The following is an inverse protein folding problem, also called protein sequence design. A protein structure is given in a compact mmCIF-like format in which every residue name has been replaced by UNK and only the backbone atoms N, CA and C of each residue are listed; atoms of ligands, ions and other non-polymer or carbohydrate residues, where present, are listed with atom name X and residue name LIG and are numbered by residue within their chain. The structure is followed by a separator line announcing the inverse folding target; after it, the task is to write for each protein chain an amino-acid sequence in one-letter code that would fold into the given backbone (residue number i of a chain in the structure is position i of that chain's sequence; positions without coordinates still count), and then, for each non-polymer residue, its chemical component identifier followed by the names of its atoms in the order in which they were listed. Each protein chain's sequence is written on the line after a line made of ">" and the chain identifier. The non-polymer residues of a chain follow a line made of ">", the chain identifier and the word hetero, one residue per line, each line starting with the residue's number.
data_IF_988604598154
#
_entry.id   IF_988604598154
#
_cell.length_a   1.000
_cell.length_b   1.000
_cell.length_c   1.000
_cell.angle_alpha   90.00
_cell.angle_beta   90.00
_cell.angle_gamma   90.00
#
_symmetry.space_group_name_H-M   'P 1'
#
loop_
_entity.id
_entity.type
_entity.pdbx_description
1 polymer ?
#
# COMPACT_ATOMS: atom_id res chain seq x y z
N UNK A 1 -34.31 12.83 -17.05
CA UNK A 1 -33.73 12.03 -15.86
C UNK A 1 -32.10 12.67 -15.62
N UNK A 2 -32.21 13.86 -14.71
CA UNK A 2 -31.33 14.63 -14.75
C UNK A 2 -29.78 14.55 -14.17
N UNK A 3 -28.80 14.67 -14.82
CA UNK A 3 -27.38 15.16 -14.21
C UNK A 3 -27.04 14.28 -12.71
N UNK A 4 -26.63 13.29 -12.84
CA UNK A 4 -25.81 12.68 -11.77
C UNK A 4 -24.44 12.86 -12.88
N UNK A 5 -23.58 14.22 -13.10
CA UNK A 5 -22.29 14.22 -13.56
C UNK A 5 -21.24 13.79 -12.35
N UNK A 6 -21.29 12.39 -12.86
CA UNK A 6 -19.46 11.44 -12.10
C UNK A 6 -18.59 13.01 -11.88
N UNK A 7 -18.46 13.70 -10.77
CA UNK A 7 -17.84 14.51 -10.63
C UNK A 7 -16.49 13.76 -10.19
N UNK A 8 -15.73 14.20 -11.24
CA UNK A 8 -14.42 14.06 -11.35
C UNK A 8 -13.31 14.57 -9.77
N UNK A 9 -14.25 15.43 -9.16
CA UNK A 9 -13.58 16.59 -8.24
C UNK A 9 -14.53 15.96 -7.19
N UNK A 10 -14.31 15.31 -5.96
CA UNK A 10 -15.42 14.77 -5.03
C UNK A 10 -14.42 14.69 -4.11
N UNK A 11 -14.55 15.18 -2.32
CA UNK A 11 -13.82 15.22 -1.22
C UNK A 11 -12.88 14.15 -0.88
N UNK A 12 -13.01 13.14 -1.26
CA UNK A 12 -12.21 11.73 -1.37
C UNK A 12 -11.09 12.67 -2.02
N UNK A 13 -11.58 12.19 -3.52
CA UNK A 13 -10.40 12.60 -4.51
C UNK A 13 -9.24 13.68 -4.24
N UNK A 14 -9.90 14.83 -3.28
CA UNK A 14 -8.99 15.19 -3.26
C UNK A 14 -8.38 15.04 -2.13
N UNK A 15 -8.34 14.72 -0.92
CA UNK A 15 -7.78 14.15 -0.15
C UNK A 15 -6.43 13.44 -0.53
N UNK A 16 -6.73 12.53 -1.60
CA UNK A 16 -6.07 11.48 -2.47
C UNK A 16 -4.56 12.09 -2.85
N UNK A 17 -5.27 13.10 -3.41
CA UNK A 17 -4.50 13.90 -4.34
C UNK A 17 -3.49 15.11 -3.32
N UNK A 18 -4.20 15.10 -2.12
CA UNK A 18 -2.96 16.04 -1.44
C UNK A 18 -1.94 14.93 -0.77
N UNK A 19 -2.56 13.50 -0.28
CA UNK A 19 -1.64 12.44 -0.01
C UNK A 19 -0.37 12.65 -0.68
N UNK A 20 -0.69 12.33 -2.36
CA UNK A 20 0.57 12.28 -3.62
C UNK A 20 1.18 13.49 -3.41
N UNK A 21 0.75 14.63 -3.04
CA UNK A 21 1.67 16.45 -3.10
C UNK A 21 2.12 15.89 -2.07
N UNK A 22 1.89 15.29 -0.80
CA UNK A 22 2.90 14.84 0.65
C UNK A 22 4.62 14.10 0.21
N UNK A 23 4.32 13.78 -0.91
CA UNK A 23 5.53 13.00 -1.24
C UNK A 23 6.55 13.81 -1.36
N UNK A 24 6.67 15.13 -2.37
CA UNK A 24 7.58 15.63 -2.42
C UNK A 24 7.82 16.62 -0.97
N UNK A 25 7.12 16.69 -0.28
CA UNK A 25 7.29 17.15 1.24
C UNK A 25 8.10 16.50 1.92
N UNK A 26 7.81 14.92 2.01
CA UNK A 26 8.46 14.16 2.72
C UNK A 26 9.80 13.73 2.15
N UNK A 27 10.22 14.09 1.38
CA UNK A 27 11.44 14.00 0.16
C UNK A 27 12.48 15.23 0.53
N UNK A 28 11.30 16.48 0.65
CA UNK A 28 12.13 17.25 1.28
C UNK A 28 12.79 17.27 2.73
N UNK A 29 11.81 17.07 3.88
CA UNK A 29 11.93 16.64 4.88
C UNK A 29 13.12 15.68 5.23
N UNK A 30 13.48 14.73 3.94
CA UNK A 30 14.35 13.85 4.47
C UNK A 30 15.81 14.30 3.43
N UNK A 31 15.56 15.02 2.81
CA UNK A 31 16.94 16.16 2.42
C UNK A 31 17.64 16.65 3.17
N UNK A 32 16.65 17.55 3.70
CA UNK A 32 17.01 18.63 4.95
C UNK A 32 17.49 18.14 6.34
N UNK A 33 17.08 16.41 6.52
CA UNK A 33 17.83 15.72 7.49
C UNK A 33 16.88 16.17 8.87
N UNK A 34 15.87 16.06 8.48
CA UNK A 34 14.55 16.82 9.82
C UNK A 34 13.71 15.06 9.84
N UNK A 35 14.31 14.30 10.72
CA UNK A 35 14.06 13.15 11.07
C UNK A 35 12.34 12.78 11.82
N UNK A 36 12.15 13.75 12.92
CA UNK A 36 11.16 13.77 13.79
C UNK A 36 9.97 14.91 13.24
N UNK A 37 10.07 15.44 11.87
CA UNK A 37 9.24 16.85 11.35
C UNK A 37 8.79 15.09 10.10
N UNK A 38 9.34 14.48 9.44
CA UNK A 38 9.40 13.25 8.71
C UNK A 38 8.20 12.27 9.02
N UNK A 39 8.43 12.29 10.50
CA UNK A 39 7.90 10.94 10.91
C UNK A 39 6.28 11.36 11.46
N UNK A 40 6.33 12.77 11.84
CA UNK A 40 5.61 13.68 11.93
C UNK A 40 4.48 13.74 11.00
N UNK A 41 4.87 13.88 9.62
CA UNK A 41 4.34 14.43 8.39
C UNK A 41 3.71 12.84 7.84
N UNK A 42 4.35 11.75 8.40
CA UNK A 42 4.52 10.60 7.78
C UNK A 42 2.97 9.88 7.91
N UNK A 43 3.20 10.20 9.58
CA UNK A 43 1.40 9.45 10.08
C UNK A 43 0.53 10.54 9.77
N UNK A 44 0.55 11.89 10.03
CA UNK A 44 -0.08 12.57 9.26
C UNK A 44 -0.88 12.33 7.99
N UNK A 45 0.15 11.83 6.83
CA UNK A 45 -0.24 10.98 5.47
C UNK A 45 -0.87 9.80 5.61
N UNK A 46 -0.74 8.87 6.52
CA UNK A 46 -1.40 8.01 6.71
C UNK A 46 -2.65 7.99 7.46
N UNK A 47 -2.79 8.74 7.93
CA UNK A 47 -4.60 9.15 8.79
C UNK A 47 -5.05 10.17 7.97
N UNK A 48 -4.66 10.88 6.86
CA UNK A 48 -5.53 11.43 5.85
C UNK A 48 -5.94 10.06 4.80
N UNK A 49 -5.22 9.04 4.25
CA UNK A 49 -5.72 8.22 3.67
C UNK A 49 -6.91 6.82 4.49
N UNK A 50 -6.68 6.87 5.36
CA UNK A 50 -7.44 6.36 6.87
C UNK A 50 -8.94 7.23 6.53
N UNK A 51 -9.10 8.81 6.27
CA UNK A 51 -9.96 9.68 6.10
C UNK A 51 -10.68 9.56 5.20
N UNK A 52 -10.09 9.59 3.99
CA UNK A 52 -10.35 9.15 2.60
C UNK A 52 -11.06 8.16 2.05
N UNK A 53 -11.27 7.09 2.80
CA UNK A 53 -11.13 5.88 2.89
C UNK A 53 -12.90 5.88 3.44
N UNK A 54 -12.77 6.62 4.33
CA UNK A 54 -13.96 6.56 5.27
C UNK A 54 -15.20 7.68 5.01
N UNK A 55 -14.18 8.78 4.07
CA UNK A 55 -15.39 9.43 3.67
C UNK A 55 -16.14 8.95 2.46
N UNK A 56 -15.43 8.46 1.59
CA UNK A 56 -16.20 7.78 0.52
C UNK A 56 -17.28 7.07 0.72
N UNK A 57 -17.15 5.88 1.76
CA UNK A 57 -18.52 5.19 2.32
C UNK A 57 -19.53 5.75 3.00
N UNK A 58 -19.08 6.94 3.62
CA UNK A 58 -20.29 7.43 4.32
C UNK A 58 -20.59 8.35 3.57
N UNK A 59 -20.31 8.76 2.52
CA UNK A 59 -20.62 10.15 1.46
C UNK A 59 -20.96 9.19 0.33
N UNK A 60 -21.03 7.67 0.17
CA UNK A 60 -21.65 6.97 -1.17
C UNK A 60 -20.90 7.77 -2.19
N UNK A 61 -19.77 8.16 -2.27
CA UNK A 61 -18.77 8.88 -3.34
C UNK A 61 -17.40 8.09 -3.79
N UNK A 62 -17.80 6.54 -3.63
CA UNK A 62 -16.37 5.31 -4.22
C UNK A 62 -16.72 6.14 -5.58
N UNK A 63 -15.59 6.15 -6.40
CA UNK A 63 -14.81 6.49 -7.77
C UNK A 63 -13.96 5.72 -8.52
N UNK A 64 -14.23 5.33 -10.05
CA UNK A 64 -13.11 4.68 -10.22
C UNK A 64 -11.88 5.94 -10.73
N UNK A 65 -12.11 6.79 -10.87
CA UNK A 65 -10.78 7.83 -10.68
C UNK A 65 -10.60 7.92 -9.30
N UNK A 66 -10.89 7.72 -8.12
CA UNK A 66 -10.62 7.36 -6.67
C UNK A 66 -9.95 6.54 -6.94
N UNK A 67 -10.49 4.79 -7.16
CA UNK A 67 -9.75 4.18 -6.70
C UNK A 67 -8.41 3.93 -7.49
N UNK A 68 -8.24 4.70 -8.45
CA UNK A 68 -6.77 4.82 -9.36
C UNK A 68 -6.01 5.75 -9.00
N UNK A 69 -6.51 7.04 -8.22
CA UNK A 69 -5.66 8.01 -7.24
C UNK A 69 -5.28 6.93 -6.16
N UNK A 70 -5.96 6.23 -5.55
CA UNK A 70 -5.98 5.62 -4.02
C UNK A 70 -4.83 4.57 -4.20
N UNK A 71 -4.35 3.71 -5.56
CA UNK A 71 -3.59 2.74 -6.00
C UNK A 71 -2.10 3.62 -6.52
N UNK A 72 -2.40 4.68 -7.22
CA UNK A 72 -0.75 5.53 -7.17
C UNK A 72 -0.35 6.10 -5.87
N UNK A 73 -1.49 6.84 -4.94
CA UNK A 73 -0.86 7.37 -3.84
C UNK A 73 -0.21 6.35 -3.11
N UNK A 74 -0.74 5.56 -3.05
CA UNK A 74 0.08 3.96 -2.04
C UNK A 74 1.47 4.22 -2.66
N UNK A 75 1.71 3.63 -4.25
CA UNK A 75 2.62 3.25 -4.62
C UNK A 75 3.53 4.45 -4.53
N UNK A 76 3.24 5.63 -4.62
CA UNK A 76 4.22 6.90 -4.02
C UNK A 76 4.82 7.02 -2.86
N UNK A 77 3.85 7.09 -2.28
CA UNK A 77 4.00 6.86 -0.51
C UNK A 77 4.97 5.73 -0.24
N UNK A 78 4.43 4.63 -0.29
CA UNK A 78 5.54 3.24 -0.15
C UNK A 78 6.44 3.53 -0.84
N UNK A 79 7.30 4.11 -2.00
CA UNK A 79 8.25 4.03 -2.49
C UNK A 79 9.12 5.48 -2.06
N UNK A 80 8.40 6.37 -1.78
CA UNK A 80 8.88 7.24 -0.84
C UNK A 80 9.20 7.14 0.39
N UNK A 81 8.57 6.20 1.41
CA UNK A 81 9.00 5.97 2.50
C UNK A 81 10.39 4.94 2.50
N UNK A 82 10.31 4.38 1.68
CA UNK A 82 11.71 3.06 1.36
C UNK A 82 12.66 4.40 0.99
N UNK A 83 12.54 5.35 0.01
CA UNK A 83 13.97 6.26 -0.26
C UNK A 83 14.39 7.07 1.28
N UNK A 84 13.17 7.98 1.94
CA UNK A 84 13.15 8.28 2.89
C UNK A 84 13.91 7.63 3.98
N UNK A 85 13.64 6.57 3.87
CA UNK A 85 14.54 5.39 5.12
C UNK A 85 16.14 5.53 4.65
N UNK A 86 16.47 5.43 3.46
CA UNK A 86 17.89 5.16 3.04
C UNK A 86 18.51 6.95 3.41
N UNK A 87 17.64 7.53 3.30
CA UNK A 87 18.43 8.80 3.61
C UNK A 87 18.46 9.12 5.06
N UNK A 88 17.41 9.07 5.35
CA UNK A 88 17.67 9.76 6.99
C UNK A 88 18.35 8.92 7.92
N UNK A 89 18.37 7.37 7.69
CA UNK A 89 18.69 6.56 8.87
C UNK A 89 19.44 5.24 7.90
N UNK A 90 20.82 5.86 6.95
CA UNK A 90 21.12 4.69 6.14
C UNK A 90 21.72 3.19 7.13
N UNK A 91 22.27 3.48 8.28
CA UNK A 91 22.52 2.68 9.33
C UNK A 91 21.78 1.44 9.46
N UNK A 92 20.43 1.99 10.09
CA UNK A 92 19.34 1.48 10.57
C UNK A 92 18.71 0.72 9.43
N UNK A 93 18.85 1.14 7.81
CA UNK A 93 18.77 0.51 7.04
C UNK A 93 19.74 -0.63 6.58
N UNK A 94 20.82 -0.94 6.66
CA UNK A 94 21.82 -1.23 6.08
C UNK A 94 21.81 -2.65 7.56
N UNK A 95 21.49 -2.54 8.51
CA UNK A 95 21.11 -2.94 9.75
C UNK A 95 20.00 -4.03 9.49
N UNK A 96 18.69 -3.43 9.12
CA UNK A 96 18.10 -4.07 8.67
C UNK A 96 17.40 -4.35 7.25
N UNK A 97 18.41 -4.66 6.29
CA UNK A 97 18.51 -4.68 4.78
C UNK A 97 17.62 -5.84 4.30
N UNK A 98 17.99 -7.38 4.86
CA UNK A 98 17.54 -8.59 4.71
C UNK A 98 15.87 -8.17 4.70
N UNK A 99 15.64 -7.70 5.52
CA UNK A 99 13.79 -7.77 6.20
C UNK A 99 13.63 -6.13 4.62
N UNK A 100 14.26 -5.35 4.66
CA UNK A 100 13.73 -4.36 3.51
C UNK A 100 13.54 -4.68 1.84
N UNK A 101 14.30 -6.04 2.16
CA UNK A 101 14.38 -6.88 0.53
C UNK A 101 13.31 -7.76 0.54
N UNK A 102 12.81 -7.82 2.02
CA UNK A 102 11.57 -9.36 1.60
C UNK A 102 10.80 -8.35 1.39
N UNK A 103 10.56 -7.35 2.27
CA UNK A 103 9.08 -6.10 2.23
C UNK A 103 8.99 -5.75 0.82
N UNK A 104 10.07 -5.18 -0.06
CA UNK A 104 9.74 -5.39 -1.33
C UNK A 104 9.50 -6.15 -2.45
N UNK A 105 10.34 -7.14 -2.10
CA UNK A 105 10.22 -8.83 -3.38
C UNK A 105 8.79 -9.10 -2.83
N UNK A 106 8.34 -9.01 -1.91
CA UNK A 106 6.92 -9.19 -1.03
C UNK A 106 5.54 -8.48 -2.33
N UNK A 107 6.00 -7.09 -2.43
CA UNK A 107 5.17 -6.21 -3.85
C UNK A 107 5.68 -6.06 -5.04
N UNK A 108 6.93 -6.60 -5.17
CA UNK A 108 7.17 -6.58 -6.82
C UNK A 108 6.99 -8.01 -7.11
N UNK A 109 7.38 -9.24 -6.60
CA UNK A 109 6.72 -10.10 -6.98
C UNK A 109 5.29 -10.50 -7.65
N UNK A 110 4.40 -10.55 -6.63
CA UNK A 110 2.97 -11.03 -7.53
C UNK A 110 2.69 -9.57 -8.70
N UNK A 111 3.22 -8.34 -8.51
CA UNK A 111 2.98 -7.87 -9.25
C UNK A 111 3.51 -7.83 -10.75
N UNK A 112 4.58 -8.20 -10.94
CA UNK A 112 5.15 -9.64 -11.83
C UNK A 112 4.39 -10.25 -12.12
N UNK A 113 4.12 -11.18 -11.47
CA UNK A 113 3.72 -12.85 -11.89
C UNK A 113 2.10 -12.36 -12.66
N UNK A 114 1.42 -11.49 -11.92
CA UNK A 114 0.51 -10.82 -12.50
C UNK A 114 0.23 -10.44 -14.18
N UNK A 115 1.50 -9.22 -14.34
CA UNK A 115 1.50 -8.79 -14.99
C UNK A 115 2.01 -9.74 -16.70
N UNK A 116 2.56 -10.65 -16.00
CA UNK A 116 3.06 -11.85 -17.16
C UNK A 116 1.43 -12.62 -17.67
N UNK A 117 0.83 -13.15 -16.34
CA UNK A 117 -0.01 -13.67 -16.83
C UNK A 117 -0.84 -12.79 -17.63
N UNK A 118 -1.63 -12.07 -16.90
CA UNK A 118 -2.69 -10.97 -17.28
C UNK A 118 -2.46 -10.25 -18.30
N UNK A 119 -0.93 -9.80 -18.38
CA UNK A 119 -0.75 -8.38 -19.45
C UNK A 119 -1.67 -6.87 -18.82
N UNK A 120 -1.61 -7.20 -17.45
CA UNK A 120 -2.40 -6.23 -15.92
C UNK A 120 -1.25 -6.13 -15.10
N UNK A 121 -1.59 -4.99 -14.78
CA UNK A 121 -0.73 -4.97 -12.96
C UNK A 121 -2.20 -5.27 -12.26
N UNK A 122 -1.61 -6.63 -11.53
CA UNK A 122 -3.31 -6.81 -10.40
C UNK A 122 -2.15 -6.59 -9.34
N UNK A 123 -3.63 -6.14 -8.44
CA UNK A 123 -3.61 -5.92 -7.03
C UNK A 123 -4.93 -6.14 -6.64
N UNK A 124 -4.75 -7.26 -5.74
CA UNK A 124 -5.31 -8.05 -4.85
C UNK A 124 -5.32 -7.61 -3.05
N UNK A 125 -6.74 -6.36 -2.85
CA UNK A 125 -6.69 -6.44 -1.52
C UNK A 125 -7.39 -7.53 -0.65
N UNK A 126 -6.77 -8.55 -0.64
CA UNK A 126 -6.53 -9.45 0.48
C UNK A 126 -6.68 -8.82 2.25
N UNK A 127 -7.37 -9.51 3.00
CA UNK A 127 -7.04 -9.13 4.11
C UNK A 127 -5.67 -9.16 4.41
N UNK A 128 -4.78 -10.12 3.94
CA UNK A 128 -3.45 -10.66 4.46
C UNK A 128 -2.80 -9.23 3.80
N UNK A 129 -2.81 -8.96 2.66
CA UNK A 129 -1.74 -7.42 2.16
C UNK A 129 -2.53 -6.27 3.34
N UNK A 130 -3.37 -6.05 3.25
CA UNK A 130 -4.07 -4.62 4.48
C UNK A 130 -3.98 -4.99 6.26
N UNK A 131 -3.21 -6.30 7.12
CA UNK A 131 -2.55 -6.34 7.68
C UNK A 131 -1.50 -6.01 7.56
N UNK A 132 -0.56 -6.87 6.01
CA UNK A 132 0.97 -6.86 6.32
C UNK A 132 0.88 -5.27 6.42
N UNK A 133 0.67 -4.14 5.25
CA UNK A 133 0.78 -3.40 5.11
C UNK A 133 -0.01 -2.17 6.64
N UNK A 134 -0.81 -2.54 7.07
CA UNK A 134 -0.52 -1.63 8.38
C UNK A 134 0.48 -1.89 9.41
N UNK A 135 0.44 -3.53 9.42
CA UNK A 135 1.84 -3.37 10.47
C UNK A 135 2.98 -3.13 10.43
N UNK A 136 3.52 -2.90 8.82
CA UNK A 136 4.80 -2.49 8.03
C UNK A 136 4.70 -0.92 8.64
N UNK A 137 3.69 -0.28 8.42
CA UNK A 137 2.88 1.32 8.71
C UNK A 137 3.76 1.94 10.10
N UNK A 138 3.14 0.98 11.02
CA UNK A 138 3.08 0.90 12.51
C UNK A 138 4.64 0.47 13.01
N UNK A 139 5.34 -0.54 12.45
CA UNK A 139 6.50 -0.96 12.52
C UNK A 139 7.45 -0.01 12.20
N UNK A 140 7.26 0.66 11.12
CA UNK A 140 8.34 1.28 10.28
C UNK A 140 8.73 2.57 11.42
N UNK A 141 7.47 3.16 11.91
CA UNK A 141 7.73 4.25 12.60
C UNK A 141 8.09 3.90 14.14
N UNK A 142 7.96 2.82 14.52
CA UNK A 142 8.85 2.04 15.87
C UNK A 142 9.83 1.88 15.65
N UNK A 143 10.84 1.44 14.62
CA UNK A 143 11.87 0.96 13.88
C UNK A 143 12.66 2.41 13.89
N UNK A 144 12.32 3.79 13.05
CA UNK A 144 12.92 4.90 12.93
C UNK A 144 12.54 6.12 13.87
N UNK A 145 11.63 5.10 14.92
CA UNK A 145 11.82 6.57 16.60
C UNK A 145 12.67 6.04 17.45
N UNK A 146 13.48 4.71 17.11
CA UNK A 146 14.25 3.51 18.21
C UNK A 146 13.86 3.34 19.44
N UNK A 147 12.31 3.17 19.16
CA UNK A 147 11.27 2.36 20.55
C UNK A 147 11.60 0.85 19.69
N UNK A 148 11.59 0.40 18.74
CA UNK A 148 11.37 -1.14 19.47
C UNK A 148 11.56 -1.58 17.77
N UNK A 149 12.95 -2.74 17.52
CA UNK A 149 13.27 -3.11 15.88
C UNK A 149 12.32 -4.72 15.61
N UNK A 150 12.09 -5.13 16.42
CA UNK A 150 11.19 -6.58 16.20
C UNK A 150 10.01 -6.44 15.50
N UNK A 151 9.22 -5.40 15.89
CA UNK A 151 7.91 -5.47 14.99
C UNK A 151 7.94 -5.31 13.33
N UNK A 152 9.05 -4.56 13.10
CA UNK A 152 9.89 -4.99 11.54
C UNK A 152 9.87 -5.54 10.88
N UNK A 153 10.52 -6.60 11.56
CA UNK A 153 10.86 -8.08 11.49
C UNK A 153 9.58 -9.04 10.93
N UNK A 154 8.89 -8.77 12.07
CA UNK A 154 7.44 -9.31 11.90
C UNK A 154 6.67 -8.90 10.53
N UNK A 155 6.90 -7.54 10.72
CA UNK A 155 6.06 -6.95 9.16
C UNK A 155 6.56 -7.98 8.20
N UNK A 156 7.98 -7.91 7.73
CA UNK A 156 8.44 -8.43 6.87
C UNK A 156 8.27 -10.29 6.35
N UNK A 157 7.91 -10.73 7.70
CA UNK A 157 7.32 -11.95 7.54
C UNK A 157 5.68 -11.78 7.08
N UNK A 158 4.91 -11.16 7.55
CA UNK A 158 3.77 -10.69 7.20
C UNK A 158 3.67 -10.24 5.49
N UNK A 159 4.47 -9.50 5.33
CA UNK A 159 4.43 -9.13 3.82
C UNK A 159 4.73 -10.33 2.62
N UNK A 160 5.95 -11.24 3.54
CA UNK A 160 6.33 -12.36 2.44
C UNK A 160 5.27 -13.01 2.56
N UNK A 161 4.42 -13.40 3.64
CA UNK A 161 3.12 -14.36 3.49
C UNK A 161 1.88 -14.13 2.72
N UNK A 162 1.79 -12.14 2.39
CA UNK A 162 0.50 -11.65 1.95
C UNK A 162 0.82 -12.01 0.59
N UNK A 163 2.62 -11.68 0.21
CA UNK A 163 2.72 -11.95 -1.52
C UNK A 163 2.75 -13.16 -1.80
N UNK A 164 3.05 -13.88 -0.84
CA UNK A 164 2.86 -15.82 -1.35
C UNK A 164 1.28 -16.21 -1.48
N UNK A 165 0.30 -15.33 -0.53
CA UNK A 165 -0.83 -15.30 -0.92
C UNK A 165 -1.16 -14.95 -2.22
N UNK A 166 -1.30 -13.70 -2.70
CA UNK A 166 -1.28 -12.99 -3.64
C UNK A 166 -0.89 -13.75 -5.18
N UNK A 167 0.25 -14.28 -4.98
CA UNK A 167 0.75 -15.18 -6.36
C UNK A 167 0.44 -16.78 -5.94
N UNK A 168 -0.69 -17.37 -5.38
CA UNK A 168 -0.69 -18.77 -5.28
C UNK A 168 -2.67 -18.37 -5.90
N UNK A 169 -3.00 -17.05 -5.55
CA UNK A 169 -4.05 -16.59 -6.14
C UNK A 169 -4.22 -15.99 -7.51
N UNK A 170 -3.01 -15.40 -8.29
CA UNK A 170 -2.94 -15.32 -9.56
C UNK A 170 -2.74 -16.41 -9.58
N UNK A 171 -2.22 -17.59 -9.60
CA UNK A 171 -1.68 -18.71 -10.45
C UNK A 171 -3.11 -19.86 -10.80
N UNK A 172 -4.38 -19.61 -9.66
CA UNK A 172 -5.17 -20.49 -9.32
C UNK A 172 -6.45 -19.75 -10.45
N UNK A 173 -6.43 -18.56 -10.49
CA UNK A 173 -7.57 -17.60 -11.22
C UNK A 173 -6.88 -17.77 -12.30
N UNK A 174 -8.32 -18.08 -13.61
CA UNK A 174 -7.79 -17.78 -14.89
C UNK A 174 -8.37 -16.51 -15.41
N UNK A 175 -9.25 -15.90 -14.74
CA UNK A 175 -9.75 -14.32 -15.74
C UNK A 175 -9.76 -13.61 -14.47
N UNK A 176 -9.26 -11.83 -14.54
CA UNK A 176 -9.11 -10.93 -14.02
C UNK A 176 -10.37 -11.22 -13.23
N UNK A 177 -10.37 -11.14 -11.55
CA UNK A 177 -11.41 -10.74 -10.88
C UNK A 177 -11.08 -9.71 -9.82
N UNK A 178 -11.34 -8.57 -10.06
CA UNK A 178 -11.02 -7.23 -8.99
C UNK A 178 -11.31 -7.40 -8.10
N UNK A 179 -11.92 -8.30 -7.02
CA UNK A 179 -12.90 -8.77 -5.61
C UNK A 179 -12.27 -9.73 -5.15
N UNK A 180 -11.15 -10.09 -5.03
CA UNK A 180 -11.02 -11.33 -4.47
C UNK A 180 -10.25 -11.13 -3.03
N UNK A 181 -11.21 -11.46 -2.06
CA UNK A 181 -10.82 -10.58 -0.91
C UNK A 181 -10.02 -11.82 -0.11
N UNK A 182 -9.91 -13.17 -0.45
CA UNK A 182 -9.07 -13.60 0.31
C UNK A 182 -9.08 -15.23 -0.22
N UNK A 183 -7.63 -16.22 -0.19
CA UNK A 183 -7.68 -17.15 -0.58
C UNK A 183 -9.03 -18.54 -0.66
N UNK A 184 -9.46 -18.37 0.41
CA UNK A 184 -10.58 -18.84 0.51
C UNK A 184 -11.83 -18.92 -0.64
N UNK A 185 -12.03 -17.44 -1.29
CA UNK A 185 -13.15 -16.88 -2.27
C UNK A 185 -12.58 -17.17 -3.56
N UNK A 186 -11.11 -17.60 -4.01
CA UNK A 186 -10.44 -17.69 -4.69
C UNK A 186 -10.87 -19.29 -5.03
N UNK A 187 -10.61 -20.66 -4.50
CA UNK A 187 -10.95 -21.69 -4.20
C UNK A 187 -12.09 -21.80 -4.82
N UNK A 188 -13.03 -21.05 -4.08
CA UNK A 188 -14.81 -21.31 -4.72
C UNK A 188 -15.15 -20.96 -6.19
N UNK A 189 -14.22 -19.98 -6.43
CA UNK A 189 -14.63 -19.69 -8.53
C UNK A 189 -14.02 -20.64 -8.98
N UNK A 190 -12.54 -21.41 -8.60
CA UNK A 190 -11.98 -22.30 -9.17
C UNK A 190 -13.09 -23.36 -9.43
N UNK A 191 -13.83 -23.60 -8.03
CA UNK A 191 -15.02 -25.27 -8.08
C UNK A 191 -16.01 -24.64 -9.11
N UNK A 192 -16.62 -23.17 -9.16
CA UNK A 192 -17.70 -23.17 -10.32
C UNK A 192 -17.65 -22.90 -11.37
N UNK A 193 -16.17 -22.73 -11.88
CA UNK A 193 -15.80 -22.79 -13.09
C UNK A 193 -15.72 -23.90 -14.02
N UNK A 194 -15.45 -25.23 -12.92
CA UNK A 194 -15.32 -26.22 -13.83
C UNK A 194 -16.47 -27.11 -14.11
#
# INVERSE_FOLDING_TARGET
>A
MSDAKQKVINLPNFVSIIRILMAPVLIYLALTQQPDWYIGMLIFTVFTDLLDGFLARILRQITEMGAHLDSWGDFVIYNTMALCAWLLWPEIVEQEISYFIIIVLSFILPAIIGYIKFHRFTSYHTWAVKLAVAVTIISYVLLFTGLMDWPFRVAAVLCLYAGIEEIVITMLIHHEHVDVRSFRQALRYHRENR
#
